data_IF_160996826974
#
_entry.id   IF_160996826974
#
_cell.length_a   1.000
_cell.length_b   1.000
_cell.length_c   1.000
_cell.angle_alpha   90.00
_cell.angle_beta   90.00
_cell.angle_gamma   90.00
#
_symmetry.space_group_name_H-M   'P 1'
#
loop_
_entity.id
_entity.type
_entity.pdbx_description
1 polymer ?
#
# COMPACT_ATOMS: atom_id res chain seq x y z
N UNK A 1 -18.58 -8.14 19.08
CA UNK A 1 -18.77 -7.13 20.28
C UNK A 1 -17.29 -6.66 20.35
N UNK A 2 -16.34 -6.12 19.22
CA UNK A 2 -15.03 -5.60 19.07
C UNK A 2 -14.62 -4.88 19.97
N UNK A 3 -13.76 -5.19 20.96
CA UNK A 3 -13.41 -3.68 21.41
C UNK A 3 -12.20 -3.21 21.17
N UNK A 4 -12.58 -2.20 20.65
CA UNK A 4 -11.47 -1.49 19.63
C UNK A 4 -10.77 -0.60 21.16
N UNK A 5 -9.42 -0.58 21.62
CA UNK A 5 -8.75 -0.12 22.37
C UNK A 5 -7.27 0.25 21.53
N UNK A 6 -7.73 1.44 20.67
CA UNK A 6 -6.66 1.76 20.08
C UNK A 6 -6.41 3.13 21.06
N UNK A 7 -5.60 2.83 22.23
CA UNK A 7 -5.09 4.01 23.10
C UNK A 7 -3.76 4.89 22.28
N UNK A 8 -3.92 5.69 21.89
CA UNK A 8 -3.37 6.72 21.94
C UNK A 8 -2.60 7.15 22.99
N UNK A 9 -1.03 6.85 22.88
CA UNK A 9 -0.41 7.07 23.99
C UNK A 9 0.43 8.29 23.51
N UNK A 10 -0.17 9.27 24.62
CA UNK A 10 -0.14 10.63 24.13
C UNK A 10 1.49 11.06 24.37
N UNK A 11 1.59 12.19 23.35
CA UNK A 11 2.91 12.91 23.48
C UNK A 11 3.41 13.11 25.09
N UNK A 12 4.45 12.27 25.20
CA UNK A 12 5.39 12.56 26.43
C UNK A 12 6.55 12.74 25.64
N UNK A 13 7.08 13.84 26.13
CA UNK A 13 8.26 14.33 25.32
C UNK A 13 9.65 13.47 26.60
N UNK A 14 9.91 12.19 26.05
CA UNK A 14 10.43 11.11 26.46
C UNK A 14 11.66 10.89 25.43
N UNK A 15 12.85 11.10 25.90
CA UNK A 15 14.36 10.98 25.26
C UNK A 15 14.21 9.56 25.02
N UNK A 16 14.13 9.21 23.38
CA UNK A 16 13.57 7.97 22.47
C UNK A 16 15.11 7.10 23.02
N UNK A 17 16.33 8.24 22.61
CA UNK A 17 17.35 7.08 22.62
C UNK A 17 17.72 5.67 23.74
N UNK A 18 16.99 6.59 24.94
CA UNK A 18 18.06 5.49 25.87
C UNK A 18 17.33 4.17 25.98
N UNK A 19 15.61 4.17 25.17
CA UNK A 19 14.64 2.94 25.75
C UNK A 19 14.96 2.17 24.68
N UNK A 20 15.18 2.54 23.86
CA UNK A 20 15.71 1.37 22.73
C UNK A 20 16.53 0.43 23.13
N UNK A 21 17.73 1.06 23.71
CA UNK A 21 19.11 0.85 24.33
C UNK A 21 18.55 0.30 25.45
N UNK A 22 18.36 0.55 26.36
CA UNK A 22 17.85 0.45 27.61
C UNK A 22 16.99 -1.52 27.65
N UNK A 23 15.95 -1.18 26.67
CA UNK A 23 15.24 -2.73 26.32
C UNK A 23 16.53 -3.69 25.60
N UNK A 24 17.10 -3.30 25.03
CA UNK A 24 17.64 -4.01 23.33
C UNK A 24 19.87 -3.90 24.42
N UNK A 25 20.31 -3.12 24.53
CA UNK A 25 22.13 -3.61 25.17
C UNK A 25 21.77 -4.41 25.94
N UNK A 26 21.10 -5.40 26.31
CA UNK A 26 21.22 -6.72 26.90
C UNK A 26 22.47 -7.22 25.97
N UNK A 27 23.71 -7.73 26.81
CA UNK A 27 24.83 -8.11 25.51
C UNK A 27 24.33 -9.37 25.20
N UNK A 28 23.46 -9.71 23.91
CA UNK A 28 23.10 -10.75 22.81
C UNK A 28 23.79 -11.97 23.08
N UNK A 29 25.11 -11.84 23.21
CA UNK A 29 26.36 -12.69 22.70
C UNK A 29 25.74 -13.87 24.26
N UNK A 30 25.69 -12.84 25.11
CA UNK A 30 25.75 -13.66 26.51
C UNK A 30 24.51 -14.45 26.77
N UNK A 31 23.52 -14.45 26.41
CA UNK A 31 22.15 -14.63 26.15
C UNK A 31 22.03 -16.10 25.32
N UNK A 32 22.90 -15.99 24.02
CA UNK A 32 22.69 -16.77 23.08
C UNK A 32 23.19 -18.52 23.82
N UNK A 33 23.95 -18.30 24.80
CA UNK A 33 24.96 -19.51 25.43
C UNK A 33 23.98 -20.19 26.29
N UNK A 34 23.14 -20.81 26.05
CA UNK A 34 21.98 -21.19 27.18
C UNK A 34 21.00 -21.64 26.67
N UNK A 35 20.12 -22.98 26.60
CA UNK A 35 19.70 -23.72 25.91
C UNK A 35 18.21 -23.45 26.45
N UNK A 36 18.30 -22.59 27.36
CA UNK A 36 16.97 -21.65 27.76
C UNK A 36 16.56 -20.81 26.95
N UNK A 37 17.49 -19.94 26.51
CA UNK A 37 17.53 -18.66 25.85
C UNK A 37 17.37 -19.23 24.01
N UNK A 38 18.16 -20.65 23.96
CA UNK A 38 17.68 -20.60 22.05
C UNK A 38 15.94 -20.98 22.32
N UNK A 39 15.82 -22.18 23.34
CA UNK A 39 14.11 -22.29 23.74
C UNK A 39 13.64 -20.82 23.25
N UNK A 40 13.41 -20.21 24.08
CA UNK A 40 12.89 -18.94 24.00
C UNK A 40 12.74 -17.99 22.45
N UNK A 41 13.71 -17.69 22.14
CA UNK A 41 13.97 -17.58 20.73
C UNK A 41 13.23 -18.11 19.44
N UNK A 42 13.41 -19.59 19.85
CA UNK A 42 12.68 -20.19 18.76
C UNK A 42 11.30 -20.39 18.94
N UNK A 43 10.68 -20.22 20.25
CA UNK A 43 8.85 -19.86 20.19
C UNK A 43 8.78 -19.09 20.10
N UNK A 44 9.69 -18.04 20.15
CA UNK A 44 9.12 -16.22 19.44
C UNK A 44 9.28 -16.41 17.80
N UNK A 45 9.98 -16.85 17.71
CA UNK A 45 10.24 -17.07 15.82
C UNK A 45 8.49 -17.96 15.54
N UNK A 46 8.77 -19.27 15.83
CA UNK A 46 7.63 -20.01 15.88
C UNK A 46 6.40 -18.93 16.18
N UNK A 47 5.66 -19.01 16.79
CA UNK A 47 4.95 -18.00 17.08
C UNK A 47 4.86 -16.90 15.93
N UNK A 48 5.67 -15.99 15.78
CA UNK A 48 5.98 -14.98 14.49
C UNK A 48 5.41 -15.85 13.42
N UNK A 49 6.02 -16.97 13.19
CA UNK A 49 5.84 -17.61 11.84
C UNK A 49 4.83 -18.07 11.59
N UNK A 50 3.83 -18.12 12.32
CA UNK A 50 2.53 -18.83 12.45
C UNK A 50 1.54 -17.27 11.74
N UNK A 51 1.67 -16.24 11.64
CA UNK A 51 1.46 -14.51 11.33
C UNK A 51 1.79 -14.73 9.87
N UNK A 52 0.40 -14.81 9.13
CA UNK A 52 0.80 -14.62 7.48
C UNK A 52 1.54 -12.98 7.05
N UNK A 53 1.13 -12.04 8.02
CA UNK A 53 2.28 -11.13 7.73
C UNK A 53 3.12 -10.74 7.91
N UNK A 54 3.99 -11.30 9.15
CA UNK A 54 5.47 -11.49 9.22
C UNK A 54 5.94 -12.13 8.14
N UNK A 55 5.66 -13.24 8.13
CA UNK A 55 5.96 -14.18 6.75
C UNK A 55 6.16 -13.45 5.76
N UNK A 56 5.15 -12.65 4.87
CA UNK A 56 5.11 -11.85 3.69
C UNK A 56 6.14 -10.76 3.91
N UNK A 57 6.44 -9.96 5.32
CA UNK A 57 7.34 -8.92 5.67
C UNK A 57 8.68 -9.56 5.23
N UNK A 58 8.98 -10.94 6.28
CA UNK A 58 9.82 -11.21 6.05
C UNK A 58 10.73 -11.40 4.91
N UNK A 59 9.56 -12.19 3.68
CA UNK A 59 9.58 -12.19 1.97
C UNK A 59 10.36 -11.20 1.44
N UNK A 60 9.74 -9.95 2.14
CA UNK A 60 9.71 -8.67 1.48
C UNK A 60 11.20 -7.77 1.51
N UNK A 61 11.53 -7.81 2.33
CA UNK A 61 12.63 -6.97 3.53
C UNK A 61 13.64 -6.45 2.35
N UNK A 62 14.42 -7.26 1.86
CA UNK A 62 15.07 -7.25 1.22
C UNK A 62 15.08 -6.19 -0.23
N UNK A 63 13.16 -5.95 -0.53
CA UNK A 63 13.12 -5.29 -1.66
C UNK A 63 12.73 -3.65 -1.85
N UNK A 64 12.97 -3.06 -0.09
CA UNK A 64 12.91 -1.83 0.11
C UNK A 64 10.89 -1.63 -0.30
N UNK A 65 10.26 -2.66 -0.34
CA UNK A 65 9.17 -2.31 -0.49
C UNK A 65 8.14 -2.49 1.31
N UNK A 66 8.89 -2.50 1.77
CA UNK A 66 8.48 -3.02 2.94
C UNK A 66 9.10 -2.25 4.24
N UNK A 67 9.09 -1.69 5.28
CA UNK A 67 9.81 -0.96 6.59
C UNK A 67 10.81 -2.02 6.88
N UNK A 68 11.90 -1.44 7.37
CA UNK A 68 13.47 -2.45 7.79
C UNK A 68 12.54 -2.81 9.20
N UNK A 69 12.86 -4.20 9.31
CA UNK A 69 12.89 -5.02 10.66
C UNK A 69 14.02 -4.87 11.43
N UNK A 70 13.81 -4.18 12.77
CA UNK A 70 15.21 -4.31 13.86
C UNK A 70 15.09 -5.55 14.46
N UNK A 71 14.15 -5.96 15.09
CA UNK A 71 13.93 -7.38 15.85
C UNK A 71 12.96 -7.69 16.59
N UNK A 72 12.65 -8.97 16.93
CA UNK A 72 11.39 -9.43 18.06
C UNK A 72 11.56 -9.60 19.31
N UNK A 73 10.34 -9.31 20.24
CA UNK A 73 9.97 -9.75 21.38
C UNK A 73 8.95 -10.41 21.79
N UNK A 74 9.01 -12.02 21.51
CA UNK A 74 7.66 -12.75 22.04
C UNK A 74 7.02 -12.34 20.56
N UNK A 75 5.45 -12.04 21.17
CA UNK A 75 4.41 -11.74 19.78
C UNK A 75 5.02 -10.24 19.03
N UNK A 76 5.85 -9.87 19.65
CA UNK A 76 5.81 -8.40 19.03
C UNK A 76 7.34 -8.39 18.20
N UNK A 77 7.01 -7.09 17.12
CA UNK A 77 8.55 -6.91 16.37
C UNK A 77 8.23 -5.97 15.92
N UNK A 78 9.64 -5.20 15.90
CA UNK A 78 9.91 -3.63 15.69
C UNK A 78 10.11 -3.46 14.15
N UNK A 79 9.60 -2.16 13.64
CA UNK A 79 9.80 -1.49 12.88
C UNK A 79 10.56 -0.19 12.63
N UNK A 80 10.84 0.05 11.21
CA UNK A 80 11.49 1.53 10.94
C UNK A 80 9.88 2.07 10.70
N UNK A 81 10.07 3.45 11.24
CA UNK A 81 8.86 4.20 11.28
C UNK A 81 8.46 4.68 10.05
N UNK A 82 6.95 4.42 9.59
CA UNK A 82 7.07 4.91 8.14
C UNK A 82 5.44 5.43 8.46
N UNK A 83 5.26 6.84 9.25
CA UNK A 83 3.88 7.09 9.25
C UNK A 83 3.11 7.56 7.87
N UNK A 84 1.92 7.18 7.49
CA UNK A 84 0.74 7.30 6.91
C UNK A 84 1.06 8.56 6.19
N UNK A 85 0.67 9.67 7.15
CA UNK A 85 0.80 11.29 6.61
C UNK A 85 0.32 11.93 5.99
N UNK A 86 1.07 12.24 4.47
CA UNK A 86 0.05 13.19 3.41
C UNK A 86 -0.44 11.93 2.67
N UNK A 87 -0.50 10.54 2.88
CA UNK A 87 -0.93 9.57 2.41
C UNK A 87 -2.41 9.33 2.57
N UNK A 88 -2.63 9.23 3.55
CA UNK A 88 -3.83 9.07 4.50
C UNK A 88 -4.87 10.67 4.50
N UNK A 89 -4.61 11.49 3.38
CA UNK A 89 -5.57 13.08 3.55
C UNK A 89 -7.19 12.57 2.75
N UNK A 90 -7.37 11.34 2.72
CA UNK A 90 -8.81 11.09 2.49
C UNK A 90 -9.45 11.71 3.88
N UNK A 91 -10.15 13.12 3.15
CA UNK A 91 -11.34 13.99 3.87
C UNK A 91 -10.42 14.96 4.43
N UNK A 92 -9.11 15.06 4.20
CA UNK A 92 -8.23 16.01 5.34
C UNK A 92 -8.63 17.30 5.13
N UNK A 93 -9.49 17.59 3.86
CA UNK A 93 -9.59 19.01 3.47
C UNK A 93 -11.16 19.68 4.07
N UNK A 94 -11.69 18.97 4.45
CA UNK A 94 -12.87 18.53 5.23
C UNK A 94 -13.05 18.61 6.84
N UNK A 95 -12.24 17.93 7.11
CA UNK A 95 -12.09 17.76 8.41
C UNK A 95 -11.23 18.37 9.50
N UNK A 96 -10.03 19.01 8.71
CA UNK A 96 -9.17 20.03 9.35
C UNK A 96 -9.21 21.42 8.93
N UNK A 97 -9.85 21.63 8.01
CA UNK A 97 -9.73 23.21 7.61
C UNK A 97 -8.83 22.97 6.45
N UNK A 98 -8.69 24.18 5.51
CA UNK A 98 -8.13 24.64 4.32
C UNK A 98 -6.63 24.93 4.38
N UNK A 99 -6.28 25.03 5.63
CA UNK A 99 -4.70 25.93 6.61
C UNK A 99 -3.92 24.28 6.81
N UNK A 100 -4.38 23.10 6.96
CA UNK A 100 -3.98 21.72 7.68
C UNK A 100 -3.67 21.17 6.34
N UNK A 101 -4.44 21.38 4.80
CA UNK A 101 -4.18 20.39 3.97
C UNK A 101 -3.01 20.51 3.25
N UNK A 102 -2.06 19.61 3.24
CA UNK A 102 -0.57 19.68 2.56
C UNK A 102 -0.23 21.08 1.39
N UNK A 103 0.62 21.62 1.04
CA UNK A 103 0.50 22.14 -0.19
C UNK A 103 0.50 20.99 -1.52
N UNK A 104 0.56 21.95 -2.78
CA UNK A 104 0.77 21.05 -3.79
C UNK A 104 2.40 20.66 -4.05
N UNK A 105 3.27 20.92 -3.73
CA UNK A 105 4.67 20.17 -3.75
C UNK A 105 4.81 19.29 -3.03
N UNK A 106 4.23 19.26 -2.07
CA UNK A 106 4.50 18.02 -0.77
C UNK A 106 3.66 16.78 -1.23
N UNK A 107 2.57 17.29 -2.17
CA UNK A 107 1.70 15.91 -2.42
C UNK A 107 1.85 15.57 -3.11
N UNK A 108 2.27 16.19 -4.72
CA UNK A 108 2.65 15.49 -5.73
C UNK A 108 4.20 15.13 -5.82
N UNK A 109 5.04 15.63 -4.66
CA UNK A 109 6.36 15.09 -4.55
C UNK A 109 5.76 12.90 -3.39
N UNK A 110 4.52 13.03 -2.74
CA UNK A 110 4.20 12.00 -2.23
C UNK A 110 3.89 11.01 -3.21
N UNK A 111 3.04 11.18 -4.14
CA UNK A 111 2.57 11.05 -5.37
C UNK A 111 3.69 10.25 -6.23
N UNK A 112 4.25 11.17 -6.24
CA UNK A 112 5.67 10.59 -7.22
C UNK A 112 6.62 9.51 -7.11
N UNK A 113 6.46 9.58 -5.44
CA UNK A 113 7.26 8.65 -4.12
C UNK A 113 6.44 7.15 -4.41
N UNK A 114 4.90 7.32 -4.39
CA UNK A 114 3.93 6.32 -3.88
C UNK A 114 4.19 5.57 -5.52
N UNK A 115 4.46 6.54 -6.91
CA UNK A 115 4.33 5.72 -8.13
C UNK A 115 5.35 4.76 -8.66
N UNK A 116 6.86 5.12 -8.06
CA UNK A 116 7.65 4.80 -7.79
C UNK A 116 7.62 3.29 -7.06
N UNK A 117 6.83 2.65 -6.35
CA UNK A 117 6.59 1.11 -5.67
C UNK A 117 5.70 0.82 -7.11
N UNK A 118 5.37 0.63 -7.99
CA UNK A 118 4.94 0.39 -8.90
C UNK A 118 5.95 -0.75 -9.81
N UNK A 119 6.75 -0.13 -10.59
CA UNK A 119 7.48 -0.64 -10.85
C UNK A 119 8.37 -2.23 -10.34
N UNK A 120 8.35 -1.65 -8.81
CA UNK A 120 8.76 -2.63 -7.86
C UNK A 120 7.91 -4.01 -7.90
N UNK A 121 6.54 -3.64 -7.47
CA UNK A 121 5.70 -4.82 -7.20
C UNK A 121 5.43 -5.40 -8.64
N UNK A 122 6.00 -4.88 -9.49
CA UNK A 122 5.76 -5.93 -11.34
C UNK A 122 7.00 -6.80 -12.01
N UNK A 123 8.42 -6.23 -11.38
CA UNK A 123 9.53 -6.68 -11.72
C UNK A 123 10.42 -7.05 -10.82
N UNK A 124 10.20 -7.07 -9.15
CA UNK A 124 11.48 -7.53 -8.69
C UNK A 124 10.90 -8.81 -8.08
N UNK A 125 10.31 -9.69 -8.07
CA UNK A 125 10.05 -10.64 -8.01
C UNK A 125 9.35 -11.67 -9.38
N UNK A 126 9.38 -13.05 -9.00
CA UNK A 126 9.55 -14.09 -9.82
C UNK A 126 7.99 -13.55 -11.05
N UNK A 127 7.27 -13.53 -9.90
CA UNK A 127 5.93 -13.28 -10.29
C UNK A 127 5.11 -12.06 -9.33
N UNK A 128 4.64 -10.91 -10.50
CA UNK A 128 4.03 -9.40 -9.73
C UNK A 128 3.18 -9.69 -7.75
N UNK A 129 3.63 -9.12 -7.52
CA UNK A 129 2.97 -8.91 -6.09
C UNK A 129 1.51 -7.57 -6.53
N UNK A 130 0.49 -8.20 -5.67
CA UNK A 130 -0.55 -7.47 -6.07
C UNK A 130 -1.22 -6.93 -4.68
N UNK A 131 -1.55 -5.50 -4.57
CA UNK A 131 -2.35 -4.95 -3.88
C UNK A 131 -4.10 -5.01 -3.47
N UNK A 132 -4.46 -5.84 -2.61
CA UNK A 132 -5.88 -5.74 -2.82
C UNK A 132 -6.62 -4.56 -1.53
N UNK A 133 -5.71 -4.11 -0.74
CA UNK A 133 -6.67 -3.78 -0.01
C UNK A 133 -5.65 -2.36 -0.43
N UNK A 134 -5.98 -1.16 -1.00
CA UNK A 134 -5.19 0.18 -1.81
C UNK A 134 -5.64 0.98 -0.86
N UNK A 135 -5.26 1.83 0.51
CA UNK A 135 -5.58 3.20 0.67
C UNK A 135 -4.20 3.63 1.43
N UNK A 136 -4.61 5.27 1.84
CA UNK A 136 -3.60 5.95 2.24
C UNK A 136 -2.81 5.03 3.15
N UNK A 137 -3.83 4.99 4.71
CA UNK A 137 -3.32 4.37 5.53
C UNK A 137 -2.50 3.20 5.82
N UNK A 138 -2.49 2.11 4.47
CA UNK A 138 -1.47 1.34 4.17
C UNK A 138 -0.07 1.13 3.65
N UNK A 139 -0.13 2.57 3.42
CA UNK A 139 1.50 3.27 2.95
C UNK A 139 2.23 4.63 3.84
N UNK A 140 3.26 4.61 4.10
CA UNK A 140 3.94 5.38 4.94
C UNK A 140 5.02 5.84 4.46
N UNK A 141 6.17 7.20 4.52
CA UNK A 141 6.51 7.56 4.12
C UNK A 141 7.92 7.81 5.32
N UNK A 142 8.84 6.82 5.28
CA UNK A 142 10.12 6.82 5.98
C UNK A 142 11.02 8.25 6.19
N UNK A 143 12.11 8.17 7.08
CA UNK A 143 12.97 8.78 7.19
C UNK A 143 14.02 9.13 5.99
N UNK A 144 13.90 8.00 5.09
CA UNK A 144 14.67 8.32 3.88
C UNK A 144 13.98 8.85 2.74
N UNK A 145 12.83 9.21 2.91
CA UNK A 145 11.60 10.17 1.74
C UNK A 145 11.10 8.73 1.15
N UNK A 146 11.40 7.53 1.09
CA UNK A 146 10.63 6.38 0.58
C UNK A 146 9.00 6.09 0.86
N UNK A 147 8.41 5.57 0.34
CA UNK A 147 7.40 5.07 0.61
C UNK A 147 7.68 3.51 0.35
N UNK A 148 6.48 2.99 1.84
CA UNK A 148 6.93 1.57 2.16
C UNK A 148 5.19 0.87 2.07
N UNK A 149 4.99 -0.20 1.97
CA UNK A 149 3.87 -0.59 2.19
C UNK A 149 3.99 -1.13 3.99
N UNK A 150 3.47 -0.37 4.68
CA UNK A 150 3.13 -0.28 5.96
C UNK A 150 2.03 -1.86 6.63
N UNK A 151 1.40 -2.12 5.90
CA UNK A 151 -0.30 -2.95 5.95
C UNK A 151 0.50 -3.67 4.82
N UNK A 152 0.91 -4.96 5.00
CA UNK A 152 0.91 -6.27 4.02
C UNK A 152 -0.28 -7.57 4.17
N UNK A 153 -1.37 -7.41 4.99
CA UNK A 153 -2.48 -8.49 5.14
C UNK A 153 -2.74 -8.63 4.04
N UNK A 154 -2.94 -7.89 2.87
CA UNK A 154 -3.87 -8.03 1.70
C UNK A 154 -2.94 -7.78 0.35
N UNK A 155 -1.54 -8.21 0.48
CA UNK A 155 -0.48 -8.28 -0.37
C UNK A 155 0.08 -9.45 -0.40
N UNK A 156 -0.40 -9.89 -2.23
CA UNK A 156 -0.44 -11.68 -2.56
C UNK A 156 0.63 -11.14 -3.60
N UNK A 157 1.02 -12.63 -3.94
CA UNK A 157 1.94 -13.41 -4.62
C UNK A 157 0.78 -13.75 -6.32
N UNK A 158 0.74 -13.17 -7.19
CA UNK A 158 0.01 -13.21 -8.40
C UNK A 158 -0.73 -14.74 -8.15
N UNK A 159 0.16 -15.76 -8.46
CA UNK A 159 -0.28 -17.55 -8.53
C UNK A 159 -1.17 -17.57 -7.13
N UNK A 160 -0.86 -17.09 -5.88
CA UNK A 160 -1.60 -17.83 -4.68
C UNK A 160 -3.01 -16.70 -4.72
N UNK A 161 -2.91 -15.84 -5.01
CA UNK A 161 -4.21 -14.66 -5.55
C UNK A 161 -4.97 -15.07 -6.31
N UNK A 162 -4.55 -16.00 -7.39
CA UNK A 162 -5.27 -16.29 -8.35
C UNK A 162 -6.11 -18.05 -8.18
N UNK A 163 -5.33 -18.56 -7.48
CA UNK A 163 -6.41 -19.59 -7.01
C UNK A 163 -7.15 -19.24 -5.79
N UNK A 164 -7.15 -17.87 -5.35
CA UNK A 164 -8.50 -17.63 -4.59
C UNK A 164 -9.70 -17.51 -5.17
N UNK A 165 -9.31 -16.83 -6.30
CA UNK A 165 -10.22 -16.71 -7.56
C UNK A 165 -11.26 -17.74 -8.24
N UNK A 166 -10.27 -19.07 -8.16
CA UNK A 166 -10.65 -20.30 -8.87
C UNK A 166 -11.64 -20.77 -7.81
N UNK A 167 -11.79 -20.79 -6.71
CA UNK A 167 -13.02 -21.69 -5.90
C UNK A 167 -14.20 -21.16 -5.61
N UNK A 168 -14.46 -19.75 -6.70
CA UNK A 168 -15.42 -18.81 -6.22
C UNK A 168 -16.55 -19.50 -8.06
N UNK A 169 -17.96 -20.14 -7.08
CA UNK A 169 -18.84 -19.70 -8.05
C UNK A 169 -19.43 -18.32 -8.15
N UNK A 170 -20.02 -17.76 -9.66
CA UNK A 170 -20.48 -16.89 -9.71
C UNK A 170 -21.52 -16.10 -10.68
N UNK A 171 -22.26 -15.34 -10.73
CA UNK A 171 -23.25 -14.99 -12.18
C UNK A 171 -22.62 -13.67 -12.29
N UNK A 172 -22.31 -12.32 -11.42
CA UNK A 172 -21.68 -11.49 -11.64
C UNK A 172 -20.00 -11.49 -11.63
N UNK A 173 -19.46 -10.16 -12.47
CA UNK A 173 -17.82 -10.01 -11.99
C UNK A 173 -17.53 -9.66 -10.46
N UNK A 174 -18.62 -8.90 -10.16
CA UNK A 174 -18.22 -8.73 -8.58
C UNK A 174 -18.30 -9.45 -7.52
N UNK A 175 -18.79 -10.98 -8.04
CA UNK A 175 -18.75 -12.12 -6.94
C UNK A 175 -17.45 -12.69 -7.06
N UNK A 176 -16.63 -11.83 -8.30
CA UNK A 176 -15.42 -12.87 -8.13
C UNK A 176 -14.17 -11.41 -7.40
N UNK A 177 -14.62 -10.33 -6.72
CA UNK A 177 -13.93 -9.51 -5.93
C UNK A 177 -13.22 -9.82 -4.94
N UNK A 178 -11.61 -9.85 -4.98
CA UNK A 178 -11.43 -10.03 -3.78
C UNK A 178 -10.77 -8.82 -3.30
N UNK A 179 -11.62 -8.11 -2.14
CA UNK A 179 -11.11 -6.68 -1.97
C UNK A 179 -11.16 -5.38 -3.07
N UNK A 180 -10.15 -5.00 -3.62
CA UNK A 180 -9.36 -4.17 -4.70
C UNK A 180 -9.69 -5.00 -5.43
N UNK A 181 -8.65 -5.85 -5.62
CA UNK A 181 -8.51 -6.75 -6.59
C UNK A 181 -9.78 -7.75 -6.94
N UNK A 182 -9.59 -6.49 -8.57
CA UNK A 182 -11.07 -7.30 -9.12
C UNK A 182 -11.04 -8.84 -9.71
N UNK A 183 -11.84 -9.44 -9.74
CA UNK A 183 -11.92 -10.84 -10.12
C UNK A 183 -13.24 -10.87 -11.79
N UNK A 184 -12.74 -12.03 -12.63
CA UNK A 184 -13.88 -12.46 -13.67
C UNK A 184 -14.73 -13.37 -13.64
N UNK A 185 -16.15 -13.25 -13.60
CA UNK A 185 -17.34 -14.42 -13.98
C UNK A 185 -16.72 -14.78 -15.14
N UNK A 186 -17.02 -15.80 -15.25
CA UNK A 186 -17.23 -16.51 -16.42
C UNK A 186 -18.93 -16.95 -16.36
N UNK A 187 -20.03 -16.37 -16.78
CA UNK A 187 -21.19 -16.67 -16.05
C UNK A 187 -21.58 -17.97 -17.05
N UNK A 188 -21.30 -18.27 -18.32
CA UNK A 188 -21.42 -20.06 -19.10
C UNK A 188 -20.92 -20.58 -17.76
N UNK A 189 -20.27 -20.75 -17.48
CA UNK A 189 -19.21 -21.99 -16.12
C UNK A 189 -19.98 -21.75 -14.74
N UNK A 190 -20.05 -20.68 -14.66
CA UNK A 190 -21.18 -20.02 -13.32
C UNK A 190 -19.40 -19.77 -12.51
N UNK A 191 -18.10 -19.96 -12.98
CA UNK A 191 -16.98 -20.13 -11.85
C UNK A 191 -15.97 -18.40 -12.49
N UNK A 192 -15.69 -18.19 -11.24
CA UNK A 192 -14.78 -16.87 -11.67
C UNK A 192 -13.27 -17.51 -12.30
N UNK A 193 -12.83 -16.51 -13.78
CA UNK A 193 -11.96 -16.98 -14.11
C UNK A 193 -10.55 -17.04 -12.94
N UNK A 194 -9.39 -17.64 -13.41
CA UNK A 194 -8.05 -17.50 -12.24
C UNK A 194 -7.34 -16.15 -12.56
N UNK A 195 -7.96 -14.89 -12.59
CA UNK A 195 -7.32 -14.38 -13.51
C UNK A 195 -8.27 -12.58 -12.62
N UNK A 196 -7.19 -11.86 -12.49
CA UNK A 196 -7.77 -10.32 -12.30
C UNK A 196 -8.23 -9.69 -13.57
N UNK A 197 -8.67 -8.42 -13.40
CA UNK A 197 -8.95 -7.17 -14.27
C UNK A 197 -8.08 -6.26 -14.10
N UNK A 198 -7.71 -5.88 -12.78
CA UNK A 198 -7.02 -4.61 -12.69
C UNK A 198 -5.39 -4.86 -12.37
N UNK A 199 -5.03 -3.62 -11.76
CA UNK A 199 -3.50 -3.48 -11.77
C UNK A 199 -3.38 -3.01 -10.24
N UNK A 200 -2.20 -3.04 -9.79
CA UNK A 200 -2.01 -1.60 -8.96
C UNK A 200 -1.51 -0.52 -8.94
N UNK A 201 -1.07 0.38 -10.52
CA UNK A 201 -1.39 1.29 -10.49
C UNK A 201 -2.90 1.84 -11.13
N UNK A 202 -3.71 1.13 -11.52
CA UNK A 202 -5.07 1.19 -11.80
C UNK A 202 -5.81 1.83 -10.19
N UNK A 203 -5.30 0.59 -9.28
CA UNK A 203 -5.81 1.00 -7.70
C UNK A 203 -5.23 2.22 -7.34
N UNK A 204 -3.54 2.43 -7.15
CA UNK A 204 -3.28 3.89 -6.70
C UNK A 204 -3.83 4.70 -7.26
N UNK A 205 -3.99 5.02 -8.80
CA UNK A 205 -4.41 6.19 -9.45
C UNK A 205 -5.83 6.32 -8.78
N UNK A 206 -6.89 5.38 -9.11
CA UNK A 206 -7.80 5.51 -8.47
C UNK A 206 -8.38 6.10 -7.02
N UNK A 207 -7.87 4.85 -5.69
CA UNK A 207 -7.75 5.28 -4.78
C UNK A 207 -7.16 6.54 -3.91
N UNK A 208 -6.05 6.43 -4.12
CA UNK A 208 -5.07 7.45 -3.75
C UNK A 208 -4.79 8.45 -4.43
N UNK A 209 -4.66 8.84 -5.82
CA UNK A 209 -4.18 9.81 -6.65
C UNK A 209 -5.56 10.51 -6.71
N UNK A 210 -6.47 10.16 -7.32
CA UNK A 210 -7.94 10.06 -7.73
C UNK A 210 -8.66 10.75 -6.86
N UNK A 211 -8.55 9.95 -5.37
CA UNK A 211 -9.91 9.78 -4.56
C UNK A 211 -11.53 9.10 -5.23
N UNK A 212 -11.72 8.54 -4.46
CA UNK A 212 -13.55 7.92 -4.43
C UNK A 212 -14.40 8.54 -4.15
N UNK A 213 -14.49 9.91 -3.81
CA UNK A 213 -15.89 10.55 -3.80
C UNK A 213 -16.41 10.83 -4.89
N UNK A 214 -18.18 11.06 -4.86
CA UNK A 214 -18.65 11.64 -5.71
C UNK A 214 -18.09 12.60 -6.99
N UNK A 215 -18.14 12.60 -8.18
CA UNK A 215 -17.87 13.48 -9.07
C UNK A 215 -17.94 14.93 -8.75
N UNK A 216 -19.04 15.17 -8.10
CA UNK A 216 -19.42 16.95 -7.66
C UNK A 216 -18.20 17.48 -6.89
N UNK A 217 -17.02 16.80 -6.32
CA UNK A 217 -16.47 16.85 -5.97
C UNK A 217 -14.90 16.77 -6.55
N UNK A 218 -14.60 17.39 -7.64
CA UNK A 218 -13.32 17.33 -8.77
C UNK A 218 -11.87 16.67 -7.68
N UNK A 219 -11.57 15.28 -7.93
CA UNK A 219 -10.25 15.13 -7.23
C UNK A 219 -10.38 15.13 -5.66
N UNK A 220 -10.72 14.15 -4.76
CA UNK A 220 -10.95 14.32 -3.57
C UNK A 220 -9.59 13.66 -2.84
N UNK A 221 -8.66 12.90 -3.66
CA UNK A 221 -7.60 12.48 -3.73
C UNK A 221 -6.08 13.11 -3.26
N UNK A 222 -5.01 12.27 -3.18
CA UNK A 222 -3.73 13.35 -2.86
C UNK A 222 -3.83 14.41 -3.99
N UNK A 223 -3.71 14.30 -5.62
CA UNK A 223 -3.52 15.21 -6.67
C UNK A 223 -4.82 16.21 -6.78
N UNK A 224 -5.64 16.36 -6.01
CA UNK A 224 -6.64 17.27 -5.51
C UNK A 224 -5.90 18.92 -5.41
N UNK A 225 -7.50 19.70 -6.26
CA UNK A 225 -6.50 21.22 -6.88
C UNK A 225 -5.50 21.37 -7.29
N UNK A 226 -5.09 20.45 -8.32
CA UNK A 226 -3.66 20.50 -9.16
C UNK A 226 -3.38 21.87 -9.67
N UNK A 227 -2.45 22.59 -10.07
CA UNK A 227 -2.12 23.27 -10.89
C UNK A 227 -2.62 24.18 -12.29
N UNK A 228 -3.32 24.96 -12.57
CA UNK A 228 -3.98 25.32 -13.92
C UNK A 228 -2.80 24.57 -15.06
N UNK A 229 -1.75 24.92 -14.66
CA UNK A 229 -0.40 24.42 -15.99
C UNK A 229 -0.83 22.75 -16.20
N UNK A 230 -1.10 22.46 -15.92
CA UNK A 230 -1.59 20.56 -15.50
C UNK A 230 -2.60 19.54 -15.07
N UNK A 231 -3.40 20.63 -14.30
CA UNK A 231 -4.83 20.31 -14.30
C UNK A 231 -5.50 19.39 -14.91
N UNK A 232 -5.78 19.98 -16.27
CA UNK A 232 -6.58 19.43 -17.60
C UNK A 232 -5.65 18.04 -17.93
N UNK A 233 -4.10 17.82 -18.07
CA UNK A 233 -3.48 17.24 -18.79
C UNK A 233 -3.46 15.76 -17.52
N UNK A 234 -3.48 16.18 -16.10
CA UNK A 234 -3.25 15.20 -15.28
C UNK A 234 -4.77 14.64 -15.37
N UNK A 235 -5.58 15.59 -15.10
CA UNK A 235 -7.25 14.75 -14.96
C UNK A 235 -7.34 13.82 -16.64
N UNK A 236 -6.83 13.91 -17.26
CA UNK A 236 -6.91 13.15 -18.62
C UNK A 236 -6.06 11.64 -18.21
N UNK A 237 -4.91 12.01 -17.39
CA UNK A 237 -3.94 11.15 -17.52
C UNK A 237 -4.27 9.77 -16.53
N UNK A 238 -5.03 10.52 -15.46
CA UNK A 238 -5.62 9.95 -14.13
C UNK A 238 -7.32 9.00 -14.27
N UNK A 239 -7.92 9.71 -15.41
CA UNK A 239 -8.99 8.81 -16.57
C UNK A 239 -8.31 7.67 -16.91
N UNK A 240 -7.34 8.08 -17.95
CA UNK A 240 -6.62 7.13 -18.54
C UNK A 240 -6.20 5.42 -17.72
N UNK A 241 -5.93 6.10 -16.38
CA UNK A 241 -4.78 5.44 -15.53
C UNK A 241 -5.90 4.46 -14.71
N UNK A 242 -7.29 5.40 -14.51
CA UNK A 242 -8.36 4.74 -13.20
C UNK A 242 -9.56 3.03 -14.30
N UNK A 243 -9.52 3.77 -16.11
CA UNK A 243 -10.20 3.50 -17.30
C UNK A 243 -9.97 1.75 -17.19
N UNK A 244 -11.35 1.26 -17.24
CA UNK A 244 -11.20 -0.16 -17.91
C UNK A 244 -10.85 0.24 -19.00
N UNK A 245 -9.74 -0.39 -19.91
CA UNK A 245 -9.37 -0.27 -20.95
C UNK A 245 -10.14 -0.80 -21.95
N UNK A 246 -10.58 -1.15 -23.27
CA UNK A 246 -11.40 -2.31 -23.92
C UNK A 246 -12.99 -2.33 -24.08
N UNK A 247 -13.25 -2.55 -25.10
CA UNK A 247 -15.17 -2.65 -25.04
C UNK A 247 -14.83 -3.65 -26.00
N UNK A 248 -14.47 -3.84 -26.81
CA UNK A 248 -14.06 -5.52 -27.35
C UNK A 248 -13.45 -6.99 -26.69
N UNK A 249 -14.63 -7.75 -26.55
CA UNK A 249 -14.75 -9.46 -25.63
C UNK A 249 -15.46 -9.01 -24.39
N UNK A 250 -15.98 -9.52 -24.14
CA UNK A 250 -17.02 -9.86 -22.74
C UNK A 250 -16.03 -9.96 -21.71
N UNK A 251 -14.91 -9.60 -21.96
CA UNK A 251 -14.25 -9.56 -20.62
C UNK A 251 -13.09 -8.48 -20.43
N UNK A 252 -13.44 -6.94 -20.61
CA UNK A 252 -12.28 -6.18 -20.69
C UNK A 252 -10.55 -6.41 -19.38
N UNK A 253 -9.71 -7.40 -19.92
CA UNK A 253 -9.07 -7.49 -19.13
C UNK A 253 -7.55 -6.59 -20.06
N UNK A 254 -7.36 -5.76 -18.91
CA UNK A 254 -6.56 -4.67 -19.18
C UNK A 254 -6.13 -3.87 -17.76
N UNK A 255 -4.76 -3.68 -17.73
CA UNK A 255 -3.70 -3.14 -16.88
C UNK A 255 -3.36 -1.82 -17.45
N UNK A 256 -3.53 -0.76 -16.95
CA UNK A 256 -2.90 0.53 -18.00
C UNK A 256 -1.15 0.10 -18.01
N UNK A 257 -0.97 0.61 -19.67
CA UNK A 257 0.65 0.31 -19.65
C UNK A 257 1.49 1.06 -18.94
N UNK A 258 2.52 0.57 -18.72
CA UNK A 258 3.35 1.76 -18.01
C UNK A 258 3.74 3.24 -18.62
N UNK A 259 3.44 3.56 -20.19
CA UNK A 259 3.32 4.79 -20.77
C UNK A 259 2.66 5.72 -19.63
N UNK A 260 1.45 5.17 -19.35
CA UNK A 260 0.41 5.84 -18.61
C UNK A 260 1.16 6.50 -17.33
N UNK A 261 1.93 5.66 -16.75
CA UNK A 261 2.68 5.67 -15.39
C UNK A 261 3.91 7.13 -15.78
N UNK A 262 4.19 6.92 -16.46
CA UNK A 262 5.13 7.90 -17.36
C UNK A 262 4.97 9.18 -17.81
N UNK A 263 3.54 9.27 -17.88
CA UNK A 263 3.28 10.53 -18.17
C UNK A 263 2.41 11.06 -17.39
N UNK A 264 2.17 10.09 -15.95
CA UNK A 264 1.61 10.65 -14.72
C UNK A 264 2.93 11.19 -14.25
N UNK A 265 4.36 10.94 -13.73
CA UNK A 265 5.27 11.05 -13.08
C UNK A 265 5.90 12.38 -13.63
N UNK A 266 5.79 12.47 -15.09
CA UNK A 266 6.50 13.75 -16.25
C UNK A 266 5.46 15.05 -15.76
N UNK A 267 4.59 14.82 -15.43
CA UNK A 267 3.44 15.77 -15.59
C UNK A 267 3.44 16.46 -13.99
N UNK A 268 3.75 15.52 -12.58
CA UNK A 268 4.44 15.69 -11.06
C UNK A 268 4.91 16.38 -11.52
N UNK A 269 6.12 15.60 -11.66
CA UNK A 269 7.91 16.71 -11.43
C UNK A 269 7.63 17.81 -12.49
N UNK A 270 7.04 18.07 -13.40
CA UNK A 270 6.59 19.67 -13.86
C UNK A 270 6.20 20.32 -13.03
N UNK A 271 5.43 19.97 -11.98
CA UNK A 271 4.77 21.16 -11.47
C UNK A 271 5.19 21.26 -9.95
N UNK A 272 6.43 20.69 -9.70
CA UNK A 272 6.67 20.38 -8.27
C UNK A 272 7.26 21.69 -7.35
N UNK A 273 7.26 22.78 -8.45
CA UNK A 273 7.56 23.90 -8.09
C UNK A 273 5.99 25.44 -8.26
N UNK A 274 4.75 24.68 -8.46
CA UNK A 274 3.94 25.57 -9.06
C UNK A 274 3.45 25.35 -7.27
N UNK A 275 2.95 26.60 -6.37
CA UNK A 275 2.00 27.08 -5.41
C UNK A 275 0.69 27.00 -5.35
#
# INVERSE_FOLDING_TARGET
MILETTKQVGFVPFVWEGAIEFMWEQNYYHYLKSLSSMNAMFRTITLLMEEDEYKIIKVLESSGLVPKMYGTCGPLYLQESCPPGILETEFSFLTEGRSSYPSWPDRSAAAVRLLQLVPILEKTFTEPLQLCDVKGGNFGICADNTVRVIDVDSVFFDTPLMKTFNYSKCRTHEECNFFDCKGVCNAEHQQCYTMKANNNLQLICQKILKGNLPRLLDFSGLLSGAPASVAKKLRIALEDCTAPTGEDMQVAIYKPKMAVLSRILELLLQSQHEL
#
